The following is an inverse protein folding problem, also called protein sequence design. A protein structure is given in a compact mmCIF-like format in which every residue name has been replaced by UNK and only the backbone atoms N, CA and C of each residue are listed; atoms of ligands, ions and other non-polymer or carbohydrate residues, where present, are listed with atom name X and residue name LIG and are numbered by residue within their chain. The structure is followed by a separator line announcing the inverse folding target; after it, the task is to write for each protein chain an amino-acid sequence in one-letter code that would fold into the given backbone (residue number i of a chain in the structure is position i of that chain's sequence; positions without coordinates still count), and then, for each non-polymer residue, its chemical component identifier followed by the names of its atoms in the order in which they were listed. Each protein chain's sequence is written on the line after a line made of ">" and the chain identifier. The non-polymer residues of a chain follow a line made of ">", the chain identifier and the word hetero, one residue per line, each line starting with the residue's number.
data_IF_519867778202
#
_entry.id   IF_519867778202
#
_cell.length_a   1.000
_cell.length_b   1.000
_cell.length_c   1.000
_cell.angle_alpha   90.00
_cell.angle_beta   90.00
_cell.angle_gamma   90.00
#
_symmetry.space_group_name_H-M   'P 1'
#
loop_
_entity.id
_entity.type
_entity.pdbx_description
1 polymer ?
#
# COMPACT_ATOMS: atom_id res chain seq x y z
N UNK A 1 4.63 52.97 17.53
CA UNK A 1 6.10 52.57 17.08
C UNK A 1 6.24 51.02 16.44
N UNK A 2 5.91 51.53 15.29
CA UNK A 2 6.29 50.42 14.39
C UNK A 2 7.60 49.64 13.91
N UNK A 3 7.85 48.66 13.90
CA UNK A 3 8.44 48.31 12.54
C UNK A 3 9.17 46.57 13.17
N UNK A 4 8.28 45.68 12.48
CA UNK A 4 8.64 45.55 11.16
C UNK A 4 10.36 44.54 11.30
N UNK A 5 10.10 43.24 11.55
CA UNK A 5 11.06 42.33 10.17
C UNK A 5 11.38 40.91 10.68
N UNK A 6 10.39 40.40 10.01
CA UNK A 6 10.15 38.65 9.89
C UNK A 6 11.33 38.51 8.67
N UNK A 7 12.16 38.87 8.54
CA UNK A 7 13.60 38.30 7.77
C UNK A 7 14.85 37.40 8.12
N UNK A 8 14.82 36.38 7.61
CA UNK A 8 15.74 34.99 7.68
C UNK A 8 16.02 33.55 6.83
N UNK A 9 15.98 34.41 5.40
CA UNK A 9 16.21 33.45 4.34
C UNK A 9 17.73 33.11 4.26
N UNK A 10 18.23 32.00 4.46
CA UNK A 10 18.87 31.35 4.17
C UNK A 10 18.70 30.10 2.94
N UNK A 11 19.28 30.53 1.48
CA UNK A 11 20.23 30.67 0.89
C UNK A 11 20.58 29.06 0.93
N UNK A 12 21.11 28.29 0.09
CA UNK A 12 21.29 28.28 -1.36
C UNK A 12 22.05 26.89 -1.56
N UNK A 13 21.55 26.07 -2.88
CA UNK A 13 22.19 24.86 -3.21
C UNK A 13 22.51 25.33 -4.39
N UNK A 14 23.59 25.85 -4.86
CA UNK A 14 24.36 26.27 -5.74
C UNK A 14 24.18 24.90 -7.03
N UNK A 15 24.05 25.21 -8.20
CA UNK A 15 24.47 24.47 -9.62
C UNK A 15 25.65 24.01 -9.44
N UNK A 16 25.85 22.80 -10.31
CA UNK A 16 26.99 22.19 -10.66
C UNK A 16 26.54 21.41 -12.01
N UNK A 17 26.64 21.60 -12.96
CA UNK A 17 26.24 21.14 -14.56
C UNK A 17 27.59 20.33 -14.93
N UNK A 18 27.14 19.32 -16.20
CA UNK A 18 28.37 18.93 -17.15
C UNK A 18 28.83 17.76 -16.97
N UNK A 19 28.31 16.62 -17.33
CA UNK A 19 29.17 16.61 -18.63
C UNK A 19 28.13 15.45 -19.57
N UNK A 20 28.15 15.57 -20.93
CA UNK A 20 27.95 14.54 -21.93
C UNK A 20 29.13 13.51 -22.40
N UNK A 21 28.83 12.38 -23.06
CA UNK A 21 29.49 11.68 -23.77
C UNK A 21 28.82 10.33 -24.09
N UNK A 22 28.60 9.75 -25.06
CA UNK A 22 29.21 9.98 -26.54
C UNK A 22 28.38 8.92 -27.51
N UNK A 23 27.82 9.32 -28.90
CA UNK A 23 27.32 8.14 -29.99
C UNK A 23 27.99 7.62 -30.53
N UNK A 24 27.74 6.29 -30.65
CA UNK A 24 28.36 5.57 -31.98
C UNK A 24 27.95 3.91 -31.47
N UNK A 25 27.09 3.14 -32.58
CA UNK A 25 27.41 2.95 -34.00
C UNK A 25 25.73 2.24 -34.17
N UNK A 26 25.80 2.62 -35.42
CA UNK A 26 25.84 1.39 -36.71
C UNK A 26 25.70 0.40 -36.38
N UNK A 27 24.12 -0.24 -37.28
CA UNK A 27 23.75 -0.52 -38.83
C UNK A 27 24.03 -2.17 -39.09
N UNK A 28 22.99 -2.48 -39.28
CA UNK A 28 23.46 -3.52 -40.35
C UNK A 28 21.40 -3.67 -40.43
N UNK A 29 21.65 -3.82 -41.88
CA UNK A 29 19.92 -3.67 -42.86
C UNK A 29 20.23 -5.41 -43.49
N UNK A 30 19.38 -6.46 -43.36
CA UNK A 30 19.35 -7.35 -44.21
C UNK A 30 17.50 -7.75 -44.68
N UNK A 31 17.61 -7.41 -45.84
CA UNK A 31 16.31 -7.82 -46.69
C UNK A 31 16.57 -8.97 -47.08
N UNK A 32 15.27 -10.20 -46.92
CA UNK A 32 15.11 -11.27 -47.54
C UNK A 32 13.82 -11.47 -48.03
N UNK A 33 13.26 -12.13 -49.34
CA UNK A 33 11.91 -12.06 -49.83
C UNK A 33 11.60 -13.54 -49.93
N UNK A 34 10.08 -13.39 -49.76
CA UNK A 34 9.09 -14.50 -50.42
C UNK A 34 9.78 -15.71 -51.16
N UNK A 35 8.94 -17.01 -50.62
CA UNK A 35 8.22 -17.80 -51.45
C UNK A 35 7.15 -18.35 -51.07
N UNK A 36 6.24 -18.49 -51.39
CA UNK A 36 4.91 -19.18 -51.86
C UNK A 36 5.41 -20.55 -52.66
N UNK A 37 4.55 -21.56 -51.84
CA UNK A 37 4.14 -22.89 -52.89
C UNK A 37 3.76 -24.26 -52.32
N UNK A 38 2.86 -24.16 -51.83
CA UNK A 38 1.98 -25.61 -52.10
C UNK A 38 2.57 -27.00 -52.13
N UNK A 39 2.42 -27.74 -51.37
CA UNK A 39 1.40 -29.05 -51.20
C UNK A 39 1.47 -29.83 -50.41
N UNK A 40 0.62 -31.10 -50.47
CA UNK A 40 0.63 -32.16 -49.46
C UNK A 40 0.05 -32.21 -48.11
N UNK A 41 -1.69 -32.13 -48.27
CA UNK A 41 -2.51 -32.77 -46.91
C UNK A 41 -2.25 -34.02 -46.06
N UNK A 42 -2.67 -34.19 -45.05
CA UNK A 42 -3.39 -35.37 -43.98
C UNK A 42 -4.56 -34.77 -43.26
N UNK A 43 -5.36 -34.99 -43.61
CA UNK A 43 -6.65 -35.42 -42.25
C UNK A 43 -6.40 -34.35 -40.74
N UNK A 44 -7.71 -34.27 -40.77
CA UNK A 44 -8.72 -33.72 -39.49
C UNK A 44 -8.16 -34.35 -38.25
N UNK A 45 -8.06 -33.37 -37.40
CA UNK A 45 -8.41 -33.08 -36.02
C UNK A 45 -9.81 -31.76 -35.55
N UNK A 46 -10.59 -31.97 -35.48
CA UNK A 46 -11.85 -31.39 -35.13
C UNK A 46 -11.42 -30.72 -33.64
N UNK A 47 -10.56 -29.88 -33.41
CA UNK A 47 -10.45 -29.90 -31.85
C UNK A 47 -11.40 -28.67 -31.43
N UNK A 48 -12.43 -29.08 -31.08
CA UNK A 48 -13.62 -28.45 -29.95
C UNK A 48 -12.59 -27.01 -29.27
N UNK A 49 -13.01 -26.25 -29.17
CA UNK A 49 -12.21 -25.48 -28.32
C UNK A 49 -12.97 -25.74 -27.11
N UNK A 50 -12.23 -26.01 -25.76
CA UNK A 50 -12.53 -26.64 -24.98
C UNK A 50 -12.95 -25.17 -24.18
N UNK A 51 -14.10 -25.13 -24.12
CA UNK A 51 -14.31 -23.69 -22.99
C UNK A 51 -13.76 -23.22 -21.96
N UNK A 52 -13.11 -22.35 -22.06
CA UNK A 52 -12.51 -21.67 -21.15
C UNK A 52 -13.30 -22.18 -20.04
N UNK A 53 -12.93 -22.48 -18.83
CA UNK A 53 -13.40 -22.37 -17.40
C UNK A 53 -14.19 -21.25 -17.00
N UNK A 54 -15.26 -21.03 -16.91
CA UNK A 54 -16.11 -20.12 -16.65
C UNK A 54 -15.81 -20.24 -15.02
N UNK A 55 -15.08 -18.73 -15.31
CA UNK A 55 -14.21 -17.97 -14.02
C UNK A 55 -15.58 -18.87 -12.91
N UNK A 56 -14.39 -19.70 -12.19
CA UNK A 56 -14.86 -20.51 -10.65
C UNK A 56 -15.12 -19.11 -9.76
N UNK A 57 -16.75 -19.09 -9.61
CA UNK A 57 -17.23 -17.95 -8.96
C UNK A 57 -16.11 -18.18 -7.70
N UNK A 58 -15.42 -16.73 -7.30
CA UNK A 58 -14.10 -16.56 -6.40
C UNK A 58 -15.47 -17.59 -5.08
N UNK A 59 -14.29 -18.00 -4.43
CA UNK A 59 -14.51 -18.79 -3.41
C UNK A 59 -14.40 -17.23 -1.96
N UNK A 60 -16.07 -17.84 -1.56
CA UNK A 60 -16.32 -16.78 -0.20
C UNK A 60 -15.34 -16.70 0.62
N UNK A 61 -14.29 -15.40 0.69
CA UNK A 61 -13.76 -15.63 1.83
C UNK A 61 -13.54 -16.23 3.05
N UNK A 62 -12.80 -17.04 3.14
CA UNK A 62 -12.31 -17.79 4.50
C UNK A 62 -12.43 -16.88 6.03
N UNK A 63 -12.56 -15.49 5.69
CA UNK A 63 -12.57 -14.40 6.42
C UNK A 63 -13.80 -13.91 6.78
N UNK A 64 -14.87 -13.81 5.75
CA UNK A 64 -15.66 -13.13 5.28
C UNK A 64 -15.38 -11.98 4.57
N UNK A 65 -16.11 -10.99 5.17
CA UNK A 65 -16.15 -9.36 5.11
C UNK A 65 -14.94 -8.27 5.71
N UNK A 66 -13.72 -9.80 6.72
CA UNK A 66 -13.18 -8.81 7.69
C UNK A 66 -11.76 -8.32 6.76
N UNK A 67 -11.41 -7.10 7.47
CA UNK A 67 -10.11 -6.79 7.13
C UNK A 67 -9.41 -6.36 8.07
N UNK A 68 -8.18 -6.89 7.71
CA UNK A 68 -6.89 -6.62 8.06
C UNK A 68 -5.80 -6.01 7.44
N UNK A 69 -5.04 -4.86 8.37
CA UNK A 69 -4.51 -3.76 8.26
C UNK A 69 -3.66 -3.90 9.23
N UNK A 70 -1.90 -3.54 8.36
CA UNK A 70 -0.77 -3.68 9.12
C UNK A 70 -0.17 -2.62 8.26
N UNK A 71 -0.34 -1.40 8.73
CA UNK A 71 0.77 -0.15 8.65
C UNK A 71 1.96 0.01 9.38
N UNK A 72 2.63 0.04 8.70
CA UNK A 72 4.33 0.58 8.89
C UNK A 72 4.12 2.07 9.52
N UNK A 73 4.76 2.43 10.55
CA UNK A 73 5.44 4.00 10.81
C UNK A 73 6.65 4.30 11.22
N UNK A 74 7.43 4.97 10.81
CA UNK A 74 9.18 4.83 11.15
C UNK A 74 8.87 6.53 11.75
N UNK A 75 9.79 6.03 13.32
CA UNK A 75 9.46 7.82 14.15
C UNK A 75 10.08 8.72 13.60
N UNK A 76 10.14 9.99 13.36
CA UNK A 76 11.11 11.24 12.72
C UNK A 76 11.96 11.51 13.70
N UNK A 77 11.87 11.63 15.06
CA UNK A 77 12.83 12.06 16.55
C UNK A 77 11.98 11.63 17.63
N UNK A 78 13.37 11.63 18.41
CA UNK A 78 13.34 11.13 19.81
C UNK A 78 12.88 9.52 20.32
N UNK A 79 12.48 9.36 19.32
CA UNK A 79 12.50 7.12 19.20
C UNK A 79 11.20 7.14 19.96
N UNK A 80 11.00 5.45 20.69
CA UNK A 80 9.44 5.11 21.32
C UNK A 80 9.40 5.89 22.09
N UNK A 81 9.67 6.55 22.83
CA UNK A 81 9.29 7.50 23.99
C UNK A 81 8.51 8.93 23.59
N UNK A 82 9.28 9.39 22.68
CA UNK A 82 8.36 10.36 22.04
C UNK A 82 7.09 10.54 21.73
N UNK A 83 6.73 9.21 21.37
CA UNK A 83 5.43 9.05 20.57
C UNK A 83 4.47 7.69 21.41
N UNK A 84 5.14 7.21 22.18
CA UNK A 84 4.61 6.01 23.41
C UNK A 84 3.19 6.43 24.03
N UNK A 85 3.19 8.05 24.34
CA UNK A 85 1.28 8.81 24.73
C UNK A 85 0.43 8.51 24.08
N UNK A 86 0.93 8.92 22.52
CA UNK A 86 0.53 9.01 21.06
C UNK A 86 -0.53 7.83 21.10
N UNK A 87 0.59 6.71 21.26
CA UNK A 87 0.39 5.25 20.85
C UNK A 87 -1.03 4.43 22.05
N UNK A 88 -0.30 4.66 23.31
CA UNK A 88 -1.61 4.50 24.47
C UNK A 88 -3.06 5.61 24.08
N UNK A 89 -3.24 6.05 23.53
CA UNK A 89 -4.58 6.79 23.15
C UNK A 89 -4.66 6.47 22.61
N UNK A 90 -4.60 6.13 21.32
CA UNK A 90 -4.68 5.21 19.80
C UNK A 90 -5.42 4.08 20.49
N UNK A 91 -4.53 3.32 21.01
CA UNK A 91 -5.34 1.59 21.46
C UNK A 91 -6.49 1.95 22.07
N UNK A 92 -6.37 2.82 23.25
CA UNK A 92 -7.73 3.35 24.03
C UNK A 92 -8.41 3.57 23.64
N UNK A 93 -8.19 4.24 22.43
CA UNK A 93 -9.59 5.01 21.64
C UNK A 93 -10.25 3.91 21.12
N UNK A 94 -9.11 3.05 19.94
CA UNK A 94 -9.76 1.68 19.51
C UNK A 94 -10.07 0.92 20.11
N UNK A 95 -10.61 0.54 21.61
CA UNK A 95 -11.35 -0.18 22.08
C UNK A 95 -13.14 -0.22 22.64
N UNK A 96 -12.99 1.40 22.02
CA UNK A 96 -14.68 1.77 21.96
C UNK A 96 -14.94 1.66 20.20
N UNK A 97 -14.10 1.54 19.56
CA UNK A 97 -14.94 1.35 17.82
C UNK A 97 -15.38 0.55 17.38
N UNK A 98 -16.46 0.70 17.09
CA UNK A 98 -17.13 -0.42 16.72
C UNK A 98 -17.25 -1.39 15.41
N UNK A 99 -17.19 -2.68 15.57
CA UNK A 99 -16.13 -3.54 14.65
C UNK A 99 -14.74 -4.14 14.40
N UNK A 100 -14.07 -3.16 15.40
CA UNK A 100 -12.62 -3.61 15.75
C UNK A 100 -12.83 -5.08 16.33
N UNK A 101 -11.99 -5.57 15.32
CA UNK A 101 -11.94 -6.96 16.18
C UNK A 101 -10.32 -7.01 17.02
N UNK A 102 -9.57 -6.89 16.49
CA UNK A 102 -7.92 -6.63 17.14
C UNK A 102 -7.43 -5.51 16.68
N UNK A 103 -6.72 -4.61 17.97
CA UNK A 103 -5.96 -3.68 17.95
C UNK A 103 -4.67 -4.00 18.51
N UNK A 104 -3.74 -3.97 17.82
CA UNK A 104 -2.36 -4.61 18.72
C UNK A 104 -1.30 -3.54 17.98
N UNK A 105 -0.01 -2.91 18.88
CA UNK A 105 0.88 -2.19 18.11
C UNK A 105 2.27 -2.74 18.98
N UNK A 106 2.49 -3.26 18.16
CA UNK A 106 3.98 -3.54 18.01
C UNK A 106 5.36 -2.52 17.44
N UNK A 107 6.64 -2.71 18.37
CA UNK A 107 7.83 -1.84 18.56
C UNK A 107 9.21 -2.75 17.77
N UNK A 108 9.98 -2.47 16.94
CA UNK A 108 11.50 -2.92 16.60
C UNK A 108 11.74 -2.68 17.81
N UNK A 109 13.34 -3.98 17.83
CA UNK A 109 14.16 -3.80 19.03
C UNK A 109 14.53 -2.51 19.14
N UNK A 110 15.10 -1.58 18.41
CA UNK A 110 15.80 0.01 18.22
C UNK A 110 14.54 0.98 18.49
N UNK A 111 13.48 0.70 18.43
CA UNK A 111 12.40 1.85 19.00
C UNK A 111 12.21 2.63 17.69
N UNK A 112 12.56 2.18 16.49
CA UNK A 112 12.31 3.51 15.57
C UNK A 112 11.13 2.72 14.67
N UNK A 113 10.57 1.70 14.78
CA UNK A 113 9.44 1.17 13.90
C UNK A 113 8.33 0.92 14.61
N UNK A 114 7.56 1.59 14.39
CA UNK A 114 6.02 0.76 14.93
C UNK A 114 5.32 0.50 13.70
N UNK A 115 4.51 -0.97 14.11
CA UNK A 115 3.46 -1.29 12.97
C UNK A 115 2.36 -2.25 14.19
N UNK A 116 1.36 -1.58 13.47
CA UNK A 116 -0.17 -1.95 13.77
C UNK A 116 -0.61 -3.59 13.21
N UNK A 117 -1.64 -4.12 14.28
CA UNK A 117 -2.23 -5.11 13.74
C UNK A 117 -3.30 -5.01 13.95
N UNK A 118 -4.12 -4.50 12.92
CA UNK A 118 -5.59 -3.90 13.23
C UNK A 118 -6.44 -5.08 11.98
N UNK A 119 -7.60 -5.35 13.05
CA UNK A 119 -8.66 -6.18 12.20
C UNK A 119 -9.95 -5.38 12.23
N UNK A 120 -10.96 -5.59 11.26
CA UNK A 120 -12.21 -4.89 11.56
C UNK A 120 -12.90 -5.90 10.80
N UNK A 121 -14.37 -5.95 11.24
CA UNK A 121 -15.51 -6.67 10.98
C UNK A 121 -15.76 -6.88 9.34
N UNK A 122 -15.56 -5.56 8.65
CA UNK A 122 -16.32 -4.63 7.83
C UNK A 122 -15.30 -3.66 7.18
N UNK A 123 -15.49 -3.23 5.51
CA UNK A 123 -14.98 -1.60 5.46
C UNK A 123 -15.92 -1.12 6.26
N UNK A 124 -16.82 -0.83 6.27
CA UNK A 124 -17.74 0.28 7.48
C UNK A 124 -16.83 0.40 8.42
N UNK A 125 -16.47 -0.36 8.93
CA UNK A 125 -15.69 -0.48 10.70
C UNK A 125 -14.18 0.21 9.84
N UNK A 126 -13.91 -0.05 9.14
CA UNK A 126 -12.30 0.47 7.93
C UNK A 126 -12.01 1.90 7.94
N UNK A 127 -13.66 2.66 7.17
CA UNK A 127 -13.98 4.02 7.23
C UNK A 127 -13.79 4.78 8.40
N UNK A 128 -14.97 3.99 9.42
CA UNK A 128 -15.49 4.80 10.49
C UNK A 128 -13.99 4.96 11.28
N UNK A 129 -12.69 3.88 11.47
CA UNK A 129 -11.39 4.28 12.23
C UNK A 129 -10.73 4.90 11.73
N UNK A 130 -10.68 5.01 10.38
CA UNK A 130 -10.09 6.23 9.60
C UNK A 130 -10.11 7.38 9.33
N UNK A 131 -11.62 7.84 9.66
CA UNK A 131 -12.40 8.95 10.55
C UNK A 131 -12.01 9.91 11.67
N UNK A 132 -12.10 8.74 12.43
CA UNK A 132 -11.74 9.21 13.54
C UNK A 132 -10.44 9.16 13.76
N UNK A 133 -9.66 8.67 13.48
CA UNK A 133 -7.93 8.50 13.21
C UNK A 133 -7.71 9.87 12.34
N UNK A 134 -8.40 10.36 11.99
CA UNK A 134 -8.38 11.93 10.86
C UNK A 134 -8.48 12.39 11.40
N UNK A 135 -9.65 12.71 12.57
CA UNK A 135 -9.64 13.81 13.08
C UNK A 135 -8.95 14.00 14.71
N UNK A 136 -9.01 12.81 15.23
CA UNK A 136 -8.26 12.64 16.66
C UNK A 136 -6.78 12.91 16.43
N UNK A 137 -6.41 12.11 15.56
CA UNK A 137 -4.76 11.59 15.63
C UNK A 137 -3.69 11.85 14.62
N UNK A 138 -4.21 12.20 13.31
CA UNK A 138 -3.43 12.26 12.12
C UNK A 138 -2.56 13.58 12.14
N UNK A 139 -2.76 14.54 12.51
CA UNK A 139 -1.78 15.50 12.50
C UNK A 139 -0.27 15.08 13.73
N UNK A 140 -0.97 14.84 15.01
CA UNK A 140 0.00 14.26 15.83
C UNK A 140 0.75 13.43 15.54
N UNK A 141 -0.11 12.46 15.23
CA UNK A 141 0.59 11.01 14.17
C UNK A 141 1.86 11.71 13.08
N UNK A 142 1.42 12.17 12.14
CA UNK A 142 2.09 12.61 11.27
C UNK A 142 3.32 13.54 11.39
N UNK A 143 3.12 14.49 12.51
CA UNK A 143 4.24 15.35 13.09
C UNK A 143 5.32 14.60 13.76
N UNK A 144 4.99 13.33 14.23
CA UNK A 144 5.74 12.56 14.85
C UNK A 144 6.53 11.42 14.16
N UNK A 145 5.68 10.69 13.00
CA UNK A 145 5.83 9.70 12.12
C UNK A 145 5.74 9.55 11.51
N UNK A 146 6.00 9.00 10.44
CA UNK A 146 5.73 9.16 8.80
C UNK A 146 4.99 7.32 8.58
N UNK A 147 4.49 7.17 7.57
CA UNK A 147 3.90 6.26 7.56
C UNK A 147 4.52 5.25 6.31
N UNK A 148 5.51 4.69 6.39
CA UNK A 148 6.32 4.02 5.80
C UNK A 148 5.89 2.99 4.92
N UNK A 149 4.83 2.36 4.65
CA UNK A 149 4.17 1.40 4.36
C UNK A 149 2.67 0.59 4.94
N UNK A 150 1.70 -0.15 4.02
CA UNK A 150 0.99 -0.77 4.44
C UNK A 150 0.83 -2.08 3.72
N UNK A 151 0.45 -2.94 4.63
CA UNK A 151 -0.66 -3.89 3.89
C UNK A 151 -1.93 -4.21 4.50
N UNK A 152 -2.89 -4.52 3.39
CA UNK A 152 -4.05 -4.79 3.48
C UNK A 152 -4.38 -6.22 3.15
N UNK A 153 -5.00 -6.96 3.96
CA UNK A 153 -5.76 -8.09 3.85
C UNK A 153 -7.33 -8.23 3.74
N UNK A 154 -7.43 -8.71 2.63
CA UNK A 154 -8.80 -8.86 2.04
C UNK A 154 -9.40 -7.65 1.20
N UNK A 155 -10.90 -7.43 1.02
CA UNK A 155 -11.27 -6.79 0.05
C UNK A 155 -12.02 -5.42 0.74
N UNK A 156 -11.05 -4.55 0.31
CA UNK A 156 -11.42 -3.55 0.02
C UNK A 156 -11.95 -2.67 -1.39
N UNK A 157 -13.44 -1.57 -1.31
CA UNK A 157 -13.64 -1.03 -2.07
C UNK A 157 -13.07 0.06 -2.74
N UNK A 158 -12.86 0.51 -3.88
CA UNK A 158 -12.17 1.54 -4.66
C UNK A 158 -12.02 3.05 -4.01
N UNK A 159 -13.11 3.15 -2.85
CA UNK A 159 -13.83 4.23 -2.34
C UNK A 159 -12.55 4.47 -0.86
N UNK A 160 -12.45 2.93 0.15
CA UNK A 160 -11.79 3.30 0.91
C UNK A 160 -10.06 3.24 0.21
N UNK A 161 -9.55 2.54 -1.18
CA UNK A 161 -8.21 2.77 -1.35
C UNK A 161 -7.88 4.29 -1.61
N UNK A 162 -8.67 5.12 -2.09
CA UNK A 162 -8.18 6.44 -2.24
C UNK A 162 -8.05 7.41 -1.26
N UNK A 163 -8.61 6.53 -0.50
CA UNK A 163 -8.54 7.75 1.40
C UNK A 163 -6.99 7.33 2.09
N UNK A 164 -6.67 6.28 1.79
CA UNK A 164 -5.04 5.68 2.00
C UNK A 164 -3.79 6.55 1.98
N UNK A 165 -3.64 7.53 3.30
CA UNK A 165 -2.05 7.95 3.15
C UNK A 165 -1.44 7.50 3.32
N UNK A 166 -0.95 6.68 3.23
CA UNK A 166 0.18 5.65 3.87
C UNK A 166 1.73 5.49 2.34
N UNK A 167 2.57 5.86 2.60
CA UNK A 167 3.50 4.90 1.02
C UNK A 167 2.72 3.74 0.82
N UNK A 168 4.01 2.93 0.11
CA UNK A 168 3.48 1.93 -0.92
C UNK A 168 2.29 0.85 -0.05
N UNK A 169 1.32 0.60 -0.98
CA UNK A 169 -0.09 0.11 -0.28
C UNK A 169 -0.17 -1.55 -1.16
N UNK A 170 0.38 -2.64 -0.49
CA UNK A 170 0.15 -4.16 -0.73
C UNK A 170 -1.45 -4.39 -0.48
N UNK A 171 -1.95 -4.85 -1.83
CA UNK A 171 -2.96 -5.53 -1.29
C UNK A 171 -2.86 -6.90 -1.43
N UNK A 172 -3.73 -7.87 -0.48
CA UNK A 172 -3.50 -9.69 -0.46
C UNK A 172 -5.19 -9.85 -0.16
N UNK A 173 -5.17 -10.67 -1.10
CA UNK A 173 -6.65 -11.65 -1.56
C UNK A 173 -6.02 -13.15 -0.22
N UNK A 174 -7.68 -13.29 0.59
CA UNK A 174 -7.03 -14.77 1.42
C UNK A 174 -7.49 -15.66 0.02
N UNK A 175 -5.92 -16.85 0.11
CA UNK A 175 -5.51 -18.31 -0.71
C UNK A 175 -6.00 -19.09 -0.03
N UNK A 176 -6.31 -18.91 1.53
CA UNK A 176 -7.16 -20.20 2.06
C UNK A 176 -7.16 -19.65 3.77
N UNK A 177 -7.57 -20.31 4.77
CA UNK A 177 -7.60 -20.01 6.03
C UNK A 177 -8.99 -20.62 6.79
N UNK A 178 -8.90 -19.90 8.00
CA UNK A 178 -10.10 -19.95 8.97
C UNK A 178 -10.08 -19.14 10.35
N UNK A 179 -11.18 -18.57 11.00
CA UNK A 179 -11.32 -18.18 12.08
C UNK A 179 -11.82 -18.55 12.98
N UNK A 180 -10.53 -19.50 14.33
CA UNK A 180 -11.28 -20.11 15.24
C UNK A 180 -12.41 -19.14 16.60
N UNK A 181 -12.94 -19.09 16.91
CA UNK A 181 -13.84 -18.37 17.88
C UNK A 181 -13.53 -18.66 19.46
#
# INVERSE_FOLDING_TARGET
>A
MESERFDGLVRSFGQSRSRRQTLRGLASVAAGASALALSGGTRAQDATPAASPEAAASPVSPLGTEVAWIPEWVVKSGGLESVRPLLEEMVTSAQDEAGTLSYAVYVSEDGQTITFYERYADEAAVLAHQTHFGERFAERATAAMTCSRITVLGSLGEEVRKTLNCGPQTYLQPFGGFSAR
#
